data_IF_346407246841
#
_entry.id   IF_346407246841
#
_cell.length_a   1.000
_cell.length_b   1.000
_cell.length_c   1.000
_cell.angle_alpha   90.00
_cell.angle_beta   90.00
_cell.angle_gamma   90.00
#
_symmetry.space_group_name_H-M   'P 1'
#
loop_
_entity.id
_entity.type
_entity.pdbx_description
1 polymer ?
#
# COMPACT_ATOMS: atom_id res chain seq x y z
N UNK A 1 -5.77 -40.02 58.42
CA UNK A 1 -4.82 -41.30 58.23
C UNK A 1 -3.72 -40.62 57.10
N UNK A 2 -2.68 -40.09 57.37
CA UNK A 2 -1.55 -40.74 57.71
C UNK A 2 -0.64 -41.21 56.30
N UNK A 3 0.69 -40.56 56.00
CA UNK A 3 1.58 -41.08 55.69
C UNK A 3 1.80 -39.73 54.03
N UNK A 4 2.91 -39.03 54.22
CA UNK A 4 3.58 -38.45 54.93
C UNK A 4 5.35 -39.49 54.19
N UNK A 5 5.83 -38.69 53.25
CA UNK A 5 7.35 -39.54 52.97
C UNK A 5 8.03 -38.17 52.53
N UNK A 6 9.29 -37.83 53.27
CA UNK A 6 10.47 -37.16 53.09
C UNK A 6 11.12 -37.97 52.62
N UNK A 7 12.56 -37.42 51.63
CA UNK A 7 13.31 -37.98 51.74
C UNK A 7 14.65 -36.70 51.20
N UNK A 8 15.04 -36.34 52.21
CA UNK A 8 16.88 -35.96 52.54
C UNK A 8 18.04 -35.84 51.49
N UNK A 9 19.05 -35.17 51.40
CA UNK A 9 19.90 -34.67 50.82
C UNK A 9 21.17 -35.09 50.55
N UNK A 10 21.89 -35.28 49.40
CA UNK A 10 23.50 -35.89 50.10
C UNK A 10 23.76 -34.70 49.19
N UNK A 11 24.88 -33.89 49.85
CA UNK A 11 26.60 -33.38 49.40
C UNK A 11 27.03 -34.10 48.68
N UNK A 12 28.29 -33.89 47.75
CA UNK A 12 29.53 -34.34 48.18
C UNK A 12 30.69 -33.30 46.90
N UNK A 13 31.48 -32.76 47.63
CA UNK A 13 32.28 -31.62 46.96
C UNK A 13 33.28 -32.63 45.92
N UNK A 14 33.59 -31.28 45.14
CA UNK A 14 35.13 -31.43 44.45
C UNK A 14 35.62 -30.08 43.98
N UNK A 15 36.83 -29.90 44.54
CA UNK A 15 37.20 -28.75 43.93
C UNK A 15 37.85 -28.38 42.55
N UNK A 16 37.81 -27.02 42.24
CA UNK A 16 38.71 -26.51 41.08
C UNK A 16 39.42 -25.15 41.30
N UNK A 17 40.77 -25.11 41.10
CA UNK A 17 41.44 -23.86 41.38
C UNK A 17 41.31 -22.45 40.23
N UNK A 18 41.21 -21.30 40.88
CA UNK A 18 41.43 -20.50 39.70
C UNK A 18 42.62 -20.36 38.81
N UNK A 19 42.13 -20.04 37.61
CA UNK A 19 43.28 -19.58 36.42
C UNK A 19 43.41 -18.51 35.99
N UNK A 20 44.29 -17.57 36.46
CA UNK A 20 44.50 -16.26 35.97
C UNK A 20 44.38 -16.51 34.93
N UNK A 21 43.52 -15.84 33.88
CA UNK A 21 43.85 -15.50 32.69
C UNK A 21 43.98 -13.80 32.39
N UNK A 22 45.38 -13.84 32.11
CA UNK A 22 46.07 -12.43 31.93
C UNK A 22 44.98 -12.30 30.20
N UNK A 23 44.28 -11.55 30.34
CA UNK A 23 43.70 -10.92 29.11
C UNK A 23 44.44 -9.74 28.38
N UNK A 24 45.24 -10.20 27.35
CA UNK A 24 46.07 -9.45 26.52
C UNK A 24 45.03 -8.46 25.73
N UNK A 25 44.96 -6.93 26.00
CA UNK A 25 44.02 -6.66 25.12
C UNK A 25 45.39 -5.85 24.08
N UNK A 26 44.73 -6.99 22.52
CA UNK A 26 44.56 -6.30 21.52
C UNK A 26 43.81 -5.40 21.27
N UNK A 27 44.60 -3.43 21.13
CA UNK A 27 43.63 -2.98 20.37
C UNK A 27 43.70 -2.69 19.23
N UNK A 28 43.22 -3.10 18.45
CA UNK A 28 42.59 -3.05 17.45
C UNK A 28 42.20 -1.93 16.91
N UNK A 29 42.93 -1.10 16.65
CA UNK A 29 42.13 0.93 16.39
C UNK A 29 41.45 0.78 15.15
N UNK A 30 40.18 0.22 14.89
CA UNK A 30 38.95 0.21 14.04
C UNK A 30 39.41 2.24 13.81
N UNK A 31 40.09 2.30 12.70
CA UNK A 31 40.24 3.28 12.00
C UNK A 31 38.30 3.72 11.23
N UNK A 32 37.47 4.21 11.89
CA UNK A 32 36.51 5.46 11.89
C UNK A 32 36.51 5.99 10.74
N UNK A 33 36.23 5.15 9.47
CA UNK A 33 35.93 5.98 8.42
C UNK A 33 34.91 6.71 8.05
N UNK A 34 35.10 8.18 8.27
CA UNK A 34 34.39 9.30 8.33
C UNK A 34 34.95 10.46 7.06
N UNK A 35 35.15 10.26 6.07
CA UNK A 35 35.21 11.06 5.17
C UNK A 35 33.48 11.36 5.02
N UNK A 36 33.21 12.51 4.84
CA UNK A 36 31.98 12.34 4.24
C UNK A 36 31.82 12.66 3.01
N UNK A 37 31.20 11.56 3.14
CA UNK A 37 30.32 11.10 1.30
C UNK A 37 30.26 12.37 0.48
N UNK A 38 31.06 12.83 -0.17
CA UNK A 38 31.06 14.53 -1.11
C UNK A 38 29.60 13.71 -1.86
N UNK A 39 29.14 15.07 -1.63
CA UNK A 39 27.91 15.33 -2.59
C UNK A 39 27.60 14.45 -3.87
N UNK A 40 26.45 13.84 -3.63
CA UNK A 40 25.84 12.79 -4.73
C UNK A 40 25.83 13.65 -5.88
N UNK A 41 26.52 14.06 -6.49
CA UNK A 41 26.72 14.71 -7.97
C UNK A 41 25.32 13.71 -8.71
N UNK A 42 24.33 14.48 -8.72
CA UNK A 42 23.19 13.68 -10.24
C UNK A 42 24.13 12.96 -10.90
N UNK A 43 24.29 11.61 -11.24
CA UNK A 43 25.19 10.57 -12.15
C UNK A 43 23.65 10.89 -13.48
N UNK A 44 22.79 11.19 -13.36
CA UNK A 44 21.24 11.38 -14.84
C UNK A 44 21.82 12.30 -15.13
N UNK A 45 22.10 11.84 -16.96
CA UNK A 45 21.84 12.66 -17.59
C UNK A 45 20.83 13.89 -17.55
N UNK A 46 19.86 13.27 -17.27
CA UNK A 46 18.76 13.83 -17.51
C UNK A 46 18.27 14.46 -15.89
N UNK A 47 17.39 15.93 -16.54
CA UNK A 47 17.47 16.32 -14.77
C UNK A 47 15.90 16.20 -14.88
N UNK A 48 15.59 15.47 -13.62
CA UNK A 48 14.50 15.51 -12.92
C UNK A 48 13.98 16.60 -12.16
N UNK A 49 12.55 17.12 -12.37
CA UNK A 49 11.46 17.69 -11.69
C UNK A 49 11.86 17.83 -9.78
N UNK A 50 11.79 18.74 -9.15
CA UNK A 50 12.14 18.67 -8.23
C UNK A 50 11.41 17.68 -7.05
N UNK A 51 11.90 16.99 -5.95
CA UNK A 51 11.22 15.72 -5.49
C UNK A 51 10.99 14.92 -6.52
N UNK A 52 10.79 14.88 -7.53
CA UNK A 52 11.07 13.49 -8.59
C UNK A 52 12.26 12.20 -8.36
N UNK A 53 11.98 11.15 -8.50
CA UNK A 53 13.13 9.71 -8.44
C UNK A 53 13.31 9.41 -10.20
N UNK A 54 14.25 9.19 -10.80
CA UNK A 54 14.49 7.98 -11.67
C UNK A 54 13.54 6.80 -11.77
N UNK A 55 13.42 6.53 -12.77
CA UNK A 55 12.55 5.33 -12.98
C UNK A 55 13.74 4.35 -12.71
N UNK A 56 13.06 2.84 -12.10
CA UNK A 56 14.04 1.49 -11.87
C UNK A 56 14.88 1.55 -12.91
N UNK A 57 14.25 1.34 -14.42
CA UNK A 57 14.83 0.89 -15.67
C UNK A 57 14.96 2.25 -16.61
N UNK A 58 15.66 3.28 -15.81
CA UNK A 58 16.44 4.56 -15.96
C UNK A 58 17.27 4.59 -15.86
N UNK A 59 18.14 4.19 -16.79
CA UNK A 59 20.26 4.24 -16.86
C UNK A 59 20.80 5.31 -16.52
N UNK A 60 21.52 5.93 -16.29
CA UNK A 60 22.05 7.77 -15.81
C UNK A 60 22.22 7.89 -17.14
N UNK A 61 23.43 7.32 -18.17
CA UNK A 61 23.20 7.78 -19.30
C UNK A 61 22.60 8.06 -20.52
N UNK A 62 20.73 7.89 -19.92
CA UNK A 62 19.89 8.19 -20.30
C UNK A 62 19.94 9.70 -21.38
N UNK A 63 19.66 9.95 -22.69
CA UNK A 63 19.53 11.20 -22.95
C UNK A 63 18.10 11.71 -23.02
N UNK A 64 17.40 13.01 -22.72
CA UNK A 64 16.39 13.66 -22.19
C UNK A 64 15.18 13.06 -23.36
N UNK A 65 15.86 12.84 -24.74
CA UNK A 65 15.34 11.89 -25.79
C UNK A 65 14.64 10.99 -25.65
N UNK A 66 15.07 9.77 -24.86
CA UNK A 66 15.46 8.25 -24.65
C UNK A 66 14.23 8.52 -23.22
N UNK A 67 14.48 9.67 -22.49
CA UNK A 67 13.96 9.43 -21.01
C UNK A 67 12.39 10.38 -21.44
N UNK A 68 12.22 10.76 -22.18
CA UNK A 68 10.82 11.31 -22.89
C UNK A 68 10.57 10.22 -23.06
N UNK A 69 10.85 9.75 -24.55
CA UNK A 69 10.55 8.40 -24.88
C UNK A 69 10.09 7.22 -23.67
N UNK A 70 10.37 6.90 -22.87
CA UNK A 70 10.36 6.35 -21.60
C UNK A 70 9.36 6.26 -20.58
N UNK A 71 8.83 7.73 -20.41
CA UNK A 71 7.65 7.91 -19.90
C UNK A 71 6.79 8.03 -20.58
N UNK A 72 6.50 8.08 -22.15
CA UNK A 72 5.67 8.29 -23.50
C UNK A 72 5.28 6.71 -23.02
N UNK A 73 6.06 5.25 -22.97
CA UNK A 73 6.23 4.14 -23.13
C UNK A 73 5.86 3.17 -22.56
N UNK A 74 5.90 4.20 -20.21
CA UNK A 74 5.80 3.64 -19.44
C UNK A 74 4.32 2.61 -19.23
N UNK A 75 4.27 1.12 -18.73
CA UNK A 75 3.38 0.72 -18.07
C UNK A 75 3.25 0.27 -17.29
N UNK A 76 2.13 0.85 -16.53
CA UNK A 76 2.22 0.64 -14.95
C UNK A 76 0.86 -0.36 -15.06
N UNK A 77 1.05 -1.49 -14.22
CA UNK A 77 -0.43 -2.75 -14.17
C UNK A 77 -1.13 -2.41 -13.06
N UNK A 78 -0.44 -2.24 -12.04
CA UNK A 78 -0.84 -2.36 -10.52
C UNK A 78 -0.14 -1.05 -9.43
N UNK A 79 -0.50 -0.51 -9.04
CA UNK A 79 -0.01 0.58 -8.73
C UNK A 79 -0.73 0.49 -6.60
N UNK A 80 0.02 1.09 -5.83
CA UNK A 80 -0.57 0.82 -4.08
C UNK A 80 -1.71 1.39 -3.68
N UNK A 81 -2.31 0.58 -2.88
CA UNK A 81 -3.66 0.26 -2.53
C UNK A 81 -4.54 -0.38 -3.05
N UNK A 82 -3.97 -0.91 -4.17
CA UNK A 82 -4.86 -1.49 -5.00
C UNK A 82 -5.39 -2.95 -5.25
N UNK A 83 -6.65 -3.41 -5.16
CA UNK A 83 -7.09 -4.21 -4.37
C UNK A 83 -7.34 -5.46 -5.37
N UNK A 84 -6.62 -6.93 -4.94
CA UNK A 84 -6.34 -7.82 -5.86
C UNK A 84 -6.86 -8.66 -5.29
N UNK A 85 -7.48 -10.24 -5.82
CA UNK A 85 -8.23 -11.09 -5.71
C UNK A 85 -7.94 -12.30 -6.39
N UNK A 86 -8.37 -13.24 -6.44
CA UNK A 86 -9.13 -14.55 -7.15
C UNK A 86 -10.94 -14.20 -6.84
N UNK A 87 -11.16 -15.35 -7.26
CA UNK A 87 -13.02 -15.53 -6.91
C UNK A 87 -12.78 -16.21 -5.34
N UNK A 88 -11.77 -16.47 -4.87
CA UNK A 88 -11.82 -16.91 -3.27
C UNK A 88 -11.26 -15.62 -2.91
N UNK A 89 -12.24 -15.34 -1.60
CA UNK A 89 -12.07 -14.23 -0.96
C UNK A 89 -10.70 -13.85 -0.01
N UNK A 90 -10.15 -14.98 0.39
CA UNK A 90 -8.97 -15.69 1.24
C UNK A 90 -7.99 -15.56 0.28
N UNK A 91 -8.14 -14.91 -0.95
CA UNK A 91 -6.37 -14.43 -1.45
C UNK A 91 -7.14 -13.39 -1.87
N UNK A 92 -7.70 -12.50 -1.32
CA UNK A 92 -7.85 -10.87 -1.38
C UNK A 92 -6.69 -10.50 -0.43
N UNK A 93 -6.17 -9.36 -1.39
CA UNK A 93 -5.05 -8.21 -0.70
C UNK A 93 -5.02 -6.78 -1.28
N UNK A 94 -4.35 -6.39 -0.72
CA UNK A 94 -3.61 -4.83 -0.81
C UNK A 94 -2.41 -5.04 -1.86
N UNK A 95 -2.34 -4.57 -3.00
CA UNK A 95 -0.74 -4.23 -3.62
C UNK A 95 0.16 -3.07 -3.35
N UNK A 96 0.84 -3.30 -2.56
CA UNK A 96 2.20 -2.91 -1.42
C UNK A 96 2.99 -1.71 -2.49
N UNK A 97 3.31 -1.81 -3.69
CA UNK A 97 3.89 -1.02 -4.37
C UNK A 97 3.03 -0.45 -6.13
N UNK A 98 4.05 -0.57 -6.95
CA UNK A 98 3.90 -0.05 -8.37
C UNK A 98 4.51 -1.44 -9.30
N UNK A 99 3.34 -2.10 -10.12
CA UNK A 99 4.18 -3.29 -10.91
C UNK A 99 4.43 -2.24 -12.31
N UNK A 100 5.59 -2.50 -12.67
CA UNK A 100 5.86 -1.74 -14.03
C UNK A 100 6.03 -2.73 -14.72
N UNK A 101 5.18 -3.24 -16.06
CA UNK A 101 5.39 -4.23 -17.28
C UNK A 101 7.01 -3.56 -18.09
N UNK A 102 7.70 -4.61 -17.86
CA UNK A 102 9.39 -4.62 -18.81
C UNK A 102 9.67 -6.16 -18.87
N UNK A 103 10.30 -6.36 -19.78
CA UNK A 103 11.05 -7.26 -20.13
C UNK A 103 12.12 -8.38 -19.51
N UNK A 104 11.86 -9.65 -19.30
CA UNK A 104 13.13 -10.14 -18.45
C UNK A 104 14.53 -10.21 -19.29
N UNK A 105 15.34 -9.46 -17.86
CA UNK A 105 16.95 -9.64 -18.31
C UNK A 105 17.06 -7.73 -18.31
N UNK A 106 15.63 -6.96 -18.27
CA UNK A 106 15.91 -5.58 -18.00
C UNK A 106 16.47 -4.99 -17.10
N UNK A 107 17.63 -4.69 -16.97
CA UNK A 107 18.44 -3.92 -16.09
C UNK A 107 17.87 -2.61 -15.13
N UNK A 108 17.82 -2.90 -13.98
CA UNK A 108 17.71 -1.97 -12.78
C UNK A 108 18.40 -1.39 -12.06
N UNK A 109 18.73 -0.43 -11.73
CA UNK A 109 19.07 0.31 -11.42
C UNK A 109 18.37 0.72 -10.27
N UNK A 110 19.74 1.44 -9.51
CA UNK A 110 19.33 1.88 -7.91
C UNK A 110 18.33 3.23 -7.70
N UNK A 111 17.34 3.55 -7.51
CA UNK A 111 17.15 4.82 -8.04
C UNK A 111 17.10 5.64 -6.59
N UNK A 112 17.61 5.45 -5.52
CA UNK A 112 18.21 6.46 -4.66
C UNK A 112 19.07 6.07 -3.86
N UNK A 113 20.80 6.63 -3.47
CA UNK A 113 21.77 5.71 -3.01
C UNK A 113 21.19 5.24 -1.45
N UNK A 114 22.31 4.15 -1.25
CA UNK A 114 22.00 3.62 0.00
C UNK A 114 22.52 1.76 0.43
N UNK A 115 22.38 1.73 1.56
CA UNK A 115 22.92 0.09 1.90
C UNK A 115 21.68 -0.89 1.60
N UNK A 116 22.45 -1.85 0.79
CA UNK A 116 21.73 -3.30 0.57
C UNK A 116 21.28 -3.90 2.27
N UNK A 117 20.30 -3.97 2.62
CA UNK A 117 19.45 -4.06 3.51
C UNK A 117 19.33 -6.07 2.97
N UNK A 118 18.83 -5.85 2.42
CA UNK A 118 18.51 -7.66 2.10
C UNK A 118 18.50 -7.89 0.54
N UNK A 119 18.47 -9.64 0.57
CA UNK A 119 18.18 -10.23 -0.69
C UNK A 119 18.06 -11.28 -0.74
N UNK A 120 16.55 -11.33 -0.89
CA UNK A 120 15.62 -12.28 -0.19
C UNK A 120 14.63 -12.73 -1.18
N UNK A 121 13.90 -13.56 -1.85
CA UNK A 121 12.87 -14.28 -2.75
C UNK A 121 12.37 -13.16 -3.83
N UNK A 122 13.96 -13.47 -4.56
CA UNK A 122 14.22 -12.13 -5.69
C UNK A 122 13.64 -10.90 -5.52
N UNK A 123 13.99 -10.55 -4.32
CA UNK A 123 13.86 -9.27 -3.60
C UNK A 123 15.20 -8.60 -3.31
N UNK A 124 15.42 -7.45 -3.88
CA UNK A 124 16.40 -6.40 -3.38
C UNK A 124 16.06 -5.77 -2.10
N UNK A 125 16.35 -5.52 -1.30
CA UNK A 125 16.19 -4.21 -0.57
C UNK A 125 16.93 -3.46 -0.30
N UNK A 126 16.89 -1.64 -0.89
CA UNK A 126 17.99 -0.70 -0.55
C UNK A 126 17.60 0.55 0.75
N UNK A 127 18.05 0.56 1.55
CA UNK A 127 17.62 1.29 2.47
C UNK A 127 18.64 2.60 3.26
N UNK A 128 18.27 3.70 3.54
CA UNK A 128 19.31 5.02 3.49
C UNK A 128 20.18 4.82 4.40
N UNK A 129 20.18 4.28 5.60
CA UNK A 129 21.00 4.14 6.89
C UNK A 129 21.45 2.70 6.69
N UNK A 130 22.87 3.15 7.29
CA UNK A 130 23.91 1.86 7.28
C UNK A 130 23.45 0.74 8.83
N UNK A 131 23.84 -0.37 8.10
CA UNK A 131 23.57 -1.93 9.26
C UNK A 131 21.49 -1.74 9.38
N UNK A 132 21.59 -2.40 10.63
CA UNK A 132 20.12 -2.96 11.02
C UNK A 132 19.21 -1.49 11.65
N UNK A 133 19.74 -0.06 11.12
CA UNK A 133 19.50 1.09 11.65
C UNK A 133 17.94 1.30 10.88
N UNK A 134 16.71 1.44 12.34
CA UNK A 134 15.45 1.78 11.18
C UNK A 134 15.52 3.27 10.28
N UNK A 135 14.69 3.48 8.96
CA UNK A 135 15.13 4.09 8.07
C UNK A 135 13.51 3.91 6.99
N UNK A 136 13.92 4.59 5.67
CA UNK A 136 13.48 4.57 4.56
C UNK A 136 14.13 3.59 3.76
N UNK A 137 13.51 3.18 2.59
CA UNK A 137 13.83 2.56 1.64
C UNK A 137 13.07 2.20 0.45
N UNK A 138 13.64 0.97 -0.09
CA UNK A 138 12.76 0.59 -1.57
C UNK A 138 13.17 -0.96 -1.84
N UNK A 139 12.17 -1.68 -1.87
CA UNK A 139 12.15 -2.57 -2.22
C UNK A 139 11.90 -3.27 -3.64
N UNK A 140 12.72 -3.98 -4.63
CA UNK A 140 12.82 -4.35 -6.09
C UNK A 140 12.53 -5.46 -5.86
N UNK A 141 11.47 -5.57 -6.00
CA UNK A 141 11.25 -7.22 -6.40
C UNK A 141 10.67 -7.99 -8.22
N UNK A 142 10.99 -9.38 -7.88
CA UNK A 142 11.10 -9.80 -9.72
C UNK A 142 11.98 -9.58 -10.03
N UNK A 143 13.69 -10.05 -9.67
CA UNK A 143 14.43 -9.96 -9.75
C UNK A 143 15.49 -11.09 -9.33
N UNK A 144 16.49 -10.99 -10.38
CA UNK A 144 17.43 -11.81 -10.45
C UNK A 144 18.66 -11.10 -10.59
N UNK A 145 19.89 -12.36 -10.96
CA UNK A 145 21.28 -11.65 -11.37
C UNK A 145 21.88 -10.57 -10.23
N UNK A 146 21.44 -10.71 -9.28
CA UNK A 146 21.51 -9.78 -8.28
C UNK A 146 23.64 -9.01 -8.44
N UNK A 147 23.59 -7.33 -8.85
CA UNK A 147 25.30 -7.29 -9.05
C UNK A 147 25.88 -6.82 -7.47
N UNK A 148 25.10 -7.17 -6.42
CA UNK A 148 24.67 -6.47 -5.14
C UNK A 148 24.83 -7.48 -4.34
N UNK A 149 25.53 -7.65 -3.07
CA UNK A 149 25.60 -8.52 -2.02
C UNK A 149 24.87 -7.33 -0.28
N UNK A 150 24.59 -7.88 0.48
CA UNK A 150 23.91 -7.55 1.89
C UNK A 150 25.05 -7.07 2.21
N UNK A 151 24.95 -5.23 3.07
CA UNK A 151 25.97 -4.57 3.44
C UNK A 151 26.65 -3.42 2.47
N UNK A 152 26.56 -3.55 0.61
CA UNK A 152 26.78 -3.50 0.25
C UNK A 152 26.30 -1.73 0.14
N UNK A 153 27.01 -0.86 -0.29
CA UNK A 153 26.53 0.82 -0.38
C UNK A 153 26.67 0.87 -2.06
N UNK A 154 25.21 0.80 -2.46
CA UNK A 154 25.27 1.68 -3.80
C UNK A 154 24.89 3.11 -3.65
N UNK A 155 25.17 3.37 -4.95
CA UNK A 155 24.99 5.01 -5.17
C UNK A 155 23.82 4.78 -6.50
N UNK A 156 22.78 6.17 -6.09
CA UNK A 156 22.32 6.34 -7.46
C UNK A 156 22.39 5.93 -8.62
N UNK A 157 21.60 5.29 -9.21
CA UNK A 157 21.90 5.00 -10.98
C UNK A 157 23.13 3.73 -10.85
N UNK A 158 23.51 3.27 -10.05
CA UNK A 158 24.43 1.74 -9.73
C UNK A 158 23.42 0.78 -10.43
N UNK A 159 23.81 0.02 -11.64
CA UNK A 159 23.21 -1.53 -11.74
C UNK A 159 23.04 -2.26 -10.78
N UNK A 160 21.96 -2.71 -10.49
CA UNK A 160 21.36 -3.85 -9.05
C UNK A 160 21.21 -5.20 -9.51
N UNK A 161 20.01 -5.00 -10.46
CA UNK A 161 19.75 -6.62 -10.89
C UNK A 161 19.48 -6.47 -12.52
N UNK A 162 18.34 -7.76 -12.44
CA UNK A 162 18.02 -7.56 -13.88
C UNK A 162 16.13 -8.41 -13.55
N UNK A 163 15.20 -7.63 -14.46
CA UNK A 163 13.70 -8.30 -14.41
C UNK A 163 13.76 -9.75 -14.27
N UNK A 164 12.96 -10.89 -13.50
CA UNK A 164 12.91 -12.00 -14.31
C UNK A 164 11.46 -12.56 -12.98
N UNK A 165 10.40 -12.86 -14.19
CA UNK A 165 9.35 -13.21 -13.46
C UNK A 165 8.58 -14.18 -14.29
N UNK A 166 7.83 -15.15 -14.31
CA UNK A 166 7.00 -16.12 -14.81
C UNK A 166 5.64 -15.72 -14.62
N UNK A 167 5.18 -15.18 -16.10
CA UNK A 167 4.20 -14.59 -15.85
C UNK A 167 3.97 -13.18 -17.13
N UNK A 168 3.44 -12.19 -17.01
CA UNK A 168 3.80 -10.74 -17.59
C UNK A 168 5.02 -10.57 -16.61
N UNK A 169 5.90 -10.48 -17.43
CA UNK A 169 7.52 -9.70 -17.25
C UNK A 169 6.99 -8.38 -16.30
N UNK A 170 7.44 -7.77 -15.55
CA UNK A 170 7.37 -6.60 -14.46
C UNK A 170 8.51 -6.60 -13.44
N UNK A 171 8.68 -5.30 -12.84
CA UNK A 171 9.44 -5.40 -11.81
C UNK A 171 8.25 -4.42 -10.75
N UNK A 172 8.06 -5.17 -9.22
CA UNK A 172 7.26 -4.71 -8.40
C UNK A 172 8.28 -4.19 -7.62
N UNK A 173 8.44 -2.32 -7.36
CA UNK A 173 8.86 -1.49 -6.79
C UNK A 173 7.87 -0.74 -5.51
N UNK A 174 7.95 -1.16 -4.23
CA UNK A 174 7.71 -0.79 -3.17
C UNK A 174 8.81 0.18 -2.23
N UNK A 175 8.05 1.41 -2.10
CA UNK A 175 8.78 1.87 -0.93
C UNK A 175 8.30 1.53 0.19
N UNK A 176 9.37 1.71 1.02
CA UNK A 176 9.66 1.07 2.89
C UNK A 176 9.76 1.88 3.97
N UNK A 177 9.52 1.60 4.72
CA UNK A 177 9.88 2.47 6.51
C UNK A 177 10.15 0.87 7.40
N UNK A 178 11.26 0.26 7.60
CA UNK A 178 11.72 -0.20 8.85
C UNK A 178 11.61 0.73 10.45
N UNK A 179 10.98 0.53 11.16
CA UNK A 179 10.70 1.32 11.97
C UNK A 179 11.87 0.80 13.26
N UNK A 180 12.00 -0.26 13.52
CA UNK A 180 12.58 -0.53 14.06
C UNK A 180 14.09 -1.08 14.11
N UNK A 181 14.85 -1.39 15.11
CA UNK A 181 16.16 -2.00 14.63
C UNK A 181 16.16 -3.26 14.55
N UNK A 182 16.88 -3.96 13.67
CA UNK A 182 16.50 -5.39 13.12
C UNK A 182 17.14 -5.53 11.95
N UNK A 183 16.46 -7.19 11.48
CA UNK A 183 16.55 -7.90 10.05
C UNK A 183 15.50 -6.58 9.35
N UNK A 184 15.66 -6.39 8.50
CA UNK A 184 14.94 -5.82 7.03
C UNK A 184 14.29 -7.43 6.27
N UNK A 185 14.91 -8.19 6.81
CA UNK A 185 14.23 -9.36 5.96
C UNK A 185 13.03 -9.62 7.12
N UNK A 186 12.56 -9.33 8.11
CA UNK A 186 11.88 -9.49 8.67
C UNK A 186 10.11 -8.58 8.07
N UNK A 187 9.65 -9.02 7.14
CA UNK A 187 8.52 -8.47 6.26
C UNK A 187 6.81 -7.79 6.84
N UNK A 188 7.02 -8.21 8.33
CA UNK A 188 5.95 -8.29 9.25
C UNK A 188 6.11 -7.07 10.29
N UNK A 189 7.30 -7.01 10.13
CA UNK A 189 8.76 -4.98 10.72
C UNK A 189 8.12 -4.37 9.74
N UNK A 190 8.52 -4.42 8.28
CA UNK A 190 8.28 -3.73 7.05
C UNK A 190 6.85 -3.05 7.02
N UNK A 191 6.81 -1.65 6.89
CA UNK A 191 6.38 -1.27 6.43
C UNK A 191 5.99 -0.24 5.08
N UNK A 192 4.70 -0.49 4.10
CA UNK A 192 4.58 0.00 2.70
C UNK A 192 4.16 1.04 2.87
N UNK A 193 4.63 2.15 1.95
CA UNK A 193 4.08 3.46 1.74
C UNK A 193 3.65 3.76 -0.14
N UNK A 194 2.80 4.63 -0.17
CA UNK A 194 2.62 4.92 -1.65
C UNK A 194 3.79 5.02 -2.28
N UNK A 195 4.52 4.75 -3.49
CA UNK A 195 5.51 4.86 -4.35
C UNK A 195 5.19 5.91 -5.76
N UNK A 196 3.89 6.24 -5.73
CA UNK A 196 3.34 6.61 -6.94
C UNK A 196 3.55 8.15 -6.93
N UNK A 197 3.32 9.25 -5.78
CA UNK A 197 3.72 10.50 -5.88
C UNK A 197 5.64 10.74 -6.26
N UNK A 198 6.45 9.64 -6.21
CA UNK A 198 8.05 10.29 -6.72
C UNK A 198 8.60 9.99 -7.83
N UNK A 199 7.25 9.48 -8.56
CA UNK A 199 7.48 9.52 -10.23
C UNK A 199 7.27 10.51 -10.96
N UNK A 200 7.41 10.58 -12.28
CA UNK A 200 6.67 11.58 -13.24
C UNK A 200 6.27 10.34 -14.00
N UNK A 201 4.23 10.89 -14.61
CA UNK A 201 4.51 9.88 -15.51
C UNK A 201 3.37 10.59 -15.90
N UNK A 202 2.48 10.74 -17.47
CA UNK A 202 1.66 11.34 -17.97
C UNK A 202 0.28 10.79 -17.47
N UNK A 203 -0.33 11.58 -17.12
CA UNK A 203 -2.02 11.22 -16.98
C UNK A 203 -2.78 12.23 -17.51
N UNK A 204 -4.10 12.26 -17.95
CA UNK A 204 -4.90 13.54 -18.24
C UNK A 204 -6.36 12.59 -18.13
N UNK A 205 -6.23 11.06 -17.82
CA UNK A 205 -7.65 10.37 -17.50
C UNK A 205 -7.97 10.60 -16.21
N UNK A 206 -9.13 11.04 -15.94
CA UNK A 206 -9.56 11.08 -14.40
C UNK A 206 -10.03 9.60 -14.08
N UNK A 207 -10.48 9.49 -13.10
CA UNK A 207 -11.06 7.75 -12.37
C UNK A 207 -12.41 7.85 -12.91
N UNK A 208 -12.95 6.78 -13.11
CA UNK A 208 -14.37 6.34 -13.58
C UNK A 208 -15.10 5.80 -11.97
N UNK A 209 -16.23 6.78 -12.03
CA UNK A 209 -17.14 6.16 -10.50
C UNK A 209 -18.15 4.90 -11.52
N UNK A 210 -18.59 4.33 -10.82
CA UNK A 210 -19.82 3.70 -11.27
C UNK A 210 -20.64 4.63 -10.48
N UNK A 211 -21.77 4.56 -11.78
CA UNK A 211 -22.90 5.41 -11.32
C UNK A 211 -24.01 4.82 -10.63
N UNK A 212 -24.05 3.37 -10.30
CA UNK A 212 -25.22 2.42 -8.91
C UNK A 212 -23.92 3.23 -7.87
N UNK A 213 -24.81 3.16 -6.52
CA UNK A 213 -24.01 3.38 -5.51
C UNK A 213 -24.62 2.01 -5.05
N UNK A 214 -24.47 1.12 -4.24
CA UNK A 214 -24.81 0.56 -3.28
C UNK A 214 -24.58 0.74 -1.62
N UNK A 215 -25.38 0.18 -1.18
CA UNK A 215 -25.64 -0.04 0.38
C UNK A 215 -25.91 -0.81 1.12
N UNK A 216 -24.97 -1.08 2.05
CA UNK A 216 -25.27 -2.80 3.09
C UNK A 216 -25.30 -1.50 4.43
N UNK A 217 -26.30 -2.86 5.64
CA UNK A 217 -25.67 -2.80 7.01
C UNK A 217 -24.24 -2.78 7.16
N UNK A 218 -24.10 -2.02 8.59
CA UNK A 218 -22.50 -1.63 8.81
C UNK A 218 -22.22 -2.96 8.86
N UNK A 219 -20.77 -3.92 8.21
CA UNK A 219 -20.65 -4.66 8.29
C UNK A 219 -20.96 -6.45 7.77
N UNK A 220 -21.93 -5.77 6.83
CA UNK A 220 -22.78 -6.77 6.41
C UNK A 220 -22.47 -6.85 4.58
N UNK A 221 -22.33 -8.42 4.33
CA UNK A 221 -21.96 -8.57 3.09
C UNK A 221 -23.46 -8.78 1.99
N UNK A 222 -24.57 -8.41 3.14
CA UNK A 222 -25.89 -8.82 2.45
C UNK A 222 -26.16 -7.02 1.94
N UNK A 223 -27.15 -7.01 0.59
CA UNK A 223 -27.03 -5.53 0.57
C UNK A 223 -28.45 -4.67 0.40
N UNK A 224 -29.00 -3.76 0.61
CA UNK A 224 -30.16 -3.26 0.94
C UNK A 224 -30.68 -3.77 -0.42
N UNK A 225 -32.03 -4.04 -0.79
CA UNK A 225 -32.52 -4.31 -2.06
C UNK A 225 -32.69 -2.88 -2.79
N UNK A 226 -32.06 -3.10 -3.84
CA UNK A 226 -32.27 -1.71 -5.05
C UNK A 226 -33.60 -2.01 -5.60
N UNK A 227 -34.42 -0.70 -5.92
CA UNK A 227 -35.51 -0.40 -6.25
C UNK A 227 -35.53 0.33 -7.19
N UNK A 228 -36.79 1.36 -7.08
CA UNK A 228 -36.85 2.91 -7.80
C UNK A 228 -35.37 3.52 -6.94
N UNK A 229 -35.38 3.54 -5.65
CA UNK A 229 -34.36 3.92 -4.91
C UNK A 229 -34.27 3.08 -3.44
N UNK A 230 -33.14 3.29 -3.31
CA UNK A 230 -32.75 2.07 -2.47
C UNK A 230 -32.87 3.14 -0.83
N UNK A 231 -33.54 2.05 0.34
CA UNK A 231 -33.89 2.38 1.02
C UNK A 231 -33.15 1.89 2.02
N UNK A 232 -32.68 2.36 3.40
CA UNK A 232 -31.54 2.44 4.14
C UNK A 232 -31.85 2.88 6.01
N UNK A 233 -31.68 2.18 6.44
CA UNK A 233 -31.87 2.47 7.77
C UNK A 233 -30.66 1.89 8.96
N UNK A 234 -30.51 2.50 10.08
CA UNK A 234 -29.58 2.04 11.10
C UNK A 234 -28.17 2.71 10.66
N UNK A 235 -27.14 1.77 11.03
CA UNK A 235 -25.92 1.55 10.30
C UNK A 235 -25.64 1.61 9.08
N UNK A 236 -25.03 2.35 8.11
CA UNK A 236 -24.72 1.67 6.65
C UNK A 236 -23.43 1.91 6.05
N UNK A 237 -23.37 1.04 5.43
CA UNK A 237 -21.90 1.00 4.53
C UNK A 237 -22.37 1.75 3.12
N UNK A 238 -21.71 2.86 2.78
CA UNK A 238 -21.60 3.20 1.60
C UNK A 238 -20.55 2.16 0.79
N UNK A 239 -21.05 1.77 -0.21
CA UNK A 239 -20.18 1.33 -1.13
C UNK A 239 -20.26 1.60 -3.10
N UNK A 240 -18.72 2.01 -3.10
CA UNK A 240 -18.90 2.69 -4.60
C UNK A 240 -18.02 1.78 -5.43
N UNK A 241 -18.19 1.56 -6.61
CA UNK A 241 -17.48 0.84 -7.47
C UNK A 241 -16.74 1.87 -8.40
N UNK A 242 -15.26 2.68 -8.03
CA UNK A 242 -14.01 3.13 -8.38
C UNK A 242 -13.11 2.33 -9.23
N UNK A 243 -12.97 2.99 -10.67
CA UNK A 243 -11.65 2.49 -11.27
C UNK A 243 -10.47 3.40 -11.53
N UNK A 244 -9.51 4.03 -11.47
CA UNK A 244 -8.79 4.51 -12.39
C UNK A 244 -7.74 3.72 -13.47
N UNK A 245 -8.49 4.06 -14.47
CA UNK A 245 -8.09 4.35 -15.98
C UNK A 245 -6.70 4.06 -16.36
N UNK A 246 -5.66 5.28 -15.93
CA UNK A 246 -4.57 5.49 -16.14
C UNK A 246 -4.12 5.94 -17.95
N UNK A 247 -3.44 7.26 -18.26
CA UNK A 247 -3.22 6.96 -19.45
C UNK A 247 -1.88 6.06 -19.54
N UNK A 248 -1.56 5.74 -19.06
CA UNK A 248 0.31 4.64 -18.58
C UNK A 248 -0.44 3.15 -18.43
N UNK A 249 -1.67 3.09 -18.10
CA UNK A 249 -1.82 1.71 -17.72
C UNK A 249 -1.86 0.95 -18.87
N UNK A 250 -1.70 1.67 -20.00
CA UNK A 250 -2.29 1.06 -21.03
C UNK A 250 -3.59 0.24 -21.60
N UNK A 251 -4.43 1.03 -21.03
CA UNK A 251 -5.87 0.56 -21.63
C UNK A 251 -6.31 0.21 -22.72
N UNK A 252 -5.55 0.90 -23.76
CA UNK A 252 -5.86 1.52 -25.47
C UNK A 252 -5.68 0.18 -25.95
N UNK A 253 -4.59 -0.95 -26.06
CA UNK A 253 -4.29 -1.69 -27.00
C UNK A 253 -4.55 -3.07 -26.65
N UNK A 254 -4.90 -3.05 -24.99
CA UNK A 254 -5.76 -4.79 -25.08
C UNK A 254 -6.12 -4.71 -24.06
N UNK A 255 -6.47 -3.28 -23.37
CA UNK A 255 -7.74 -3.08 -21.77
C UNK A 255 -7.44 -3.29 -20.68
N UNK A 256 -6.20 -4.33 -20.42
CA UNK A 256 -5.62 -5.03 -19.28
C UNK A 256 -4.56 -3.66 -18.46
N UNK A 257 -4.89 -3.78 -17.16
CA UNK A 257 -4.02 -2.71 -16.42
C UNK A 257 -5.46 -1.44 -16.25
N UNK A 258 -6.85 -1.47 -16.59
CA UNK A 258 -7.54 -0.47 -16.74
C UNK A 258 -8.37 -0.35 -15.46
N UNK A 259 -7.41 -0.35 -14.39
CA UNK A 259 -8.25 -0.76 -12.66
C UNK A 259 -7.18 0.03 -11.28
N UNK A 260 -6.58 0.80 -11.82
CA UNK A 260 -5.50 1.47 -10.82
C UNK A 260 -6.43 2.06 -9.82
N UNK A 261 -5.66 1.92 -8.39
CA UNK A 261 -6.17 2.51 -6.90
C UNK A 261 -6.27 4.02 -7.19
N UNK A 262 -7.40 4.69 -6.98
CA UNK A 262 -7.45 6.18 -6.78
C UNK A 262 -6.67 6.76 -5.93
N UNK A 263 -6.03 7.54 -5.73
CA UNK A 263 -5.07 8.64 -4.57
C UNK A 263 -5.95 8.57 -3.28
N UNK A 264 -7.17 8.86 -3.73
CA UNK A 264 -8.30 9.65 -2.52
C UNK A 264 -9.49 9.91 -2.67
N UNK A 265 -10.28 9.58 -1.87
CA UNK A 265 -11.51 9.90 -2.05
C UNK A 265 -12.43 10.80 -1.09
N UNK A 266 -13.00 11.13 -1.18
CA UNK A 266 -14.27 12.52 -0.43
C UNK A 266 -15.22 12.60 -0.96
N UNK A 267 -16.47 12.34 0.24
CA UNK A 267 -17.80 12.22 -0.34
C UNK A 267 -18.57 13.48 0.92
N UNK A 268 -20.12 13.37 0.11
CA UNK A 268 -20.93 14.72 0.87
C UNK A 268 -22.25 13.54 0.87
N UNK A 269 -23.27 14.23 2.27
CA UNK A 269 -24.15 13.68 1.95
C UNK A 269 -25.01 15.33 2.21
N UNK A 270 -26.25 15.30 1.17
CA UNK A 270 -27.24 16.40 1.22
C UNK A 270 -28.60 15.91 1.37
N UNK A 271 -29.28 16.42 1.73
CA UNK A 271 -30.58 16.56 1.66
C UNK A 271 -31.39 17.63 1.77
N UNK A 272 -32.74 17.98 1.98
CA UNK A 272 -33.55 19.45 1.90
C UNK A 272 -33.91 19.58 3.57
N UNK A 273 -33.53 19.19 4.40
CA UNK A 273 -33.79 19.11 5.63
C UNK A 273 -32.46 19.18 7.00
N UNK A 274 -30.93 18.99 5.98
CA UNK A 274 -29.87 18.94 6.52
C UNK A 274 -28.82 20.23 5.96
N UNK A 275 -28.09 20.27 6.80
CA UNK A 275 -26.49 21.16 6.20
C UNK A 275 -25.48 19.64 5.51
N UNK A 276 -25.33 19.96 4.28
CA UNK A 276 -24.48 19.16 3.89
C UNK A 276 -23.06 18.40 4.65
N UNK A 277 -22.93 17.44 5.03
CA UNK A 277 -22.17 16.62 5.58
C UNK A 277 -21.26 16.43 4.69
N UNK A 278 -19.33 16.45 4.91
CA UNK A 278 -18.33 16.85 4.19
C UNK A 278 -17.63 15.62 4.66
N UNK A 279 -16.88 14.09 4.03
CA UNK A 279 -15.87 13.31 4.67
C UNK A 279 -15.24 13.18 3.91
N UNK A 280 -13.75 13.37 4.47
CA UNK A 280 -12.67 12.77 4.03
C UNK A 280 -12.30 11.34 4.16
N UNK A 281 -12.86 10.38 2.90
CA UNK A 281 -12.80 8.93 2.78
C UNK A 281 -11.16 8.59 2.96
N UNK A 282 -10.70 7.22 2.34
CA UNK A 282 -9.54 6.80 2.74
C UNK A 282 -8.40 7.70 1.27
N UNK A 283 -7.30 8.01 1.94
CA UNK A 283 -6.51 8.72 1.15
C UNK A 283 -5.27 7.77 0.95
N UNK A 284 -4.93 7.27 0.14
CA UNK A 284 -3.49 5.89 -0.15
C UNK A 284 -2.47 6.83 0.22
N UNK A 285 -2.04 8.30 -0.36
CA UNK A 285 -0.72 8.95 0.20
C UNK A 285 -0.69 8.99 1.46
N UNK A 286 -1.24 8.67 2.33
CA UNK A 286 -1.16 8.61 3.98
C UNK A 286 -1.16 7.31 4.27
N UNK A 287 -1.71 6.35 3.95
CA UNK A 287 -2.12 4.68 4.32
C UNK A 287 -0.60 4.18 4.61
N UNK A 288 -0.22 3.53 5.37
CA UNK A 288 0.55 2.77 5.63
C UNK A 288 0.05 1.32 5.48
N UNK A 289 0.66 -0.13 4.88
CA UNK A 289 0.13 -1.07 4.82
C UNK A 289 1.25 -1.59 5.58
N UNK A 290 1.22 -2.98 6.41
CA UNK A 290 1.72 -3.76 7.42
C UNK A 290 1.48 -5.14 6.91
N UNK A 291 2.24 -5.90 6.52
CA UNK A 291 2.26 -7.07 6.88
C UNK A 291 2.28 -8.20 8.10
N UNK A 292 0.97 -8.65 8.86
CA UNK A 292 0.84 -9.67 10.32
C UNK A 292 1.95 -10.73 9.93
N UNK A 293 2.36 -11.26 11.00
CA UNK A 293 3.19 -12.15 11.25
C UNK A 293 2.75 -13.68 10.98
N UNK A 294 2.42 -14.55 10.28
CA UNK A 294 1.67 -15.56 10.35
C UNK A 294 0.37 -15.48 9.43
N UNK A 295 0.20 -14.55 8.76
CA UNK A 295 -1.25 -13.57 8.13
C UNK A 295 -0.20 -14.05 6.41
N UNK A 296 -1.04 -14.97 5.58
CA UNK A 296 -0.44 -14.32 4.02
C UNK A 296 -0.40 -13.25 4.02
N UNK A 297 -0.34 -12.42 3.16
CA UNK A 297 -0.70 -10.90 2.20
C UNK A 297 -2.02 -11.12 1.73
N UNK A 298 -2.66 -12.21 1.57
CA UNK A 298 -3.88 -12.84 1.04
C UNK A 298 -4.64 -12.68 2.62
N UNK A 299 -5.97 -12.38 2.58
CA UNK A 299 -6.72 -12.11 3.41
C UNK A 299 -6.30 -11.56 4.76
N UNK A 300 -5.70 -10.26 4.61
CA UNK A 300 -5.92 -9.18 5.52
C UNK A 300 -7.28 -8.55 5.84
N UNK A 301 -7.87 -8.84 6.94
CA UNK A 301 -8.76 -8.37 7.38
C UNK A 301 -9.42 -6.61 7.17
N UNK A 302 -7.71 -5.91 6.91
CA UNK A 302 -7.91 -4.68 6.66
C UNK A 302 -8.00 -4.00 5.48
N UNK A 303 -8.15 -5.15 4.24
CA UNK A 303 -8.64 -5.15 3.24
C UNK A 303 -9.97 -4.93 3.16
N UNK A 304 -10.89 -5.34 3.92
CA UNK A 304 -12.55 -5.80 3.86
C UNK A 304 -12.70 -3.97 4.84
N UNK A 305 -11.93 -3.56 5.64
CA UNK A 305 -12.64 -1.88 5.92
C UNK A 305 -12.21 -1.38 4.76
N UNK A 306 -11.62 -1.29 3.64
CA UNK A 306 -11.21 -0.19 2.68
C UNK A 306 -12.88 -0.84 1.23
N UNK A 307 -12.69 -2.34 1.06
CA UNK A 307 -13.06 -2.78 0.04
C UNK A 307 -13.83 -3.75 0.23
N UNK A 308 -15.47 -4.02 -0.41
CA UNK A 308 -15.98 -5.00 -0.27
C UNK A 308 -15.55 -6.26 -1.51
N UNK A 309 -15.47 -7.16 -1.07
CA UNK A 309 -15.15 -8.29 -2.41
C UNK A 309 -15.95 -8.49 -3.79
N UNK A 310 -15.57 -8.52 -4.97
CA UNK A 310 -15.95 -8.14 -5.86
C UNK A 310 -17.17 -9.11 -6.34
N UNK A 311 -16.93 -10.42 -6.02
CA UNK A 311 -18.10 -11.85 -6.15
C UNK A 311 -19.44 -11.22 -5.72
N UNK A 312 -19.41 -10.46 -5.05
CA UNK A 312 -20.72 -9.40 -4.17
C UNK A 312 -21.54 -8.87 -5.76
N UNK A 313 -20.80 -8.44 -6.21
CA UNK A 313 -21.23 -7.79 -7.40
C UNK A 313 -21.03 -8.45 -8.84
N UNK A 314 -20.67 -9.19 -9.13
CA UNK A 314 -20.14 -10.19 -10.25
C UNK A 314 -19.73 -11.24 -10.24
N UNK A 315 -20.82 -11.76 -9.48
CA UNK A 315 -21.14 -13.15 -9.28
C UNK A 315 -20.37 -14.47 -10.29
N UNK A 316 -19.70 -14.04 -11.63
CA UNK A 316 -19.37 -15.08 -12.63
C UNK A 316 -18.39 -14.12 -13.18
N UNK A 317 -17.64 -14.82 -13.63
CA UNK A 317 -15.89 -14.77 -14.32
C UNK A 317 -16.03 -13.58 -14.90
N UNK A 318 -15.84 -12.79 -13.91
CA UNK A 318 -15.06 -11.49 -14.68
C UNK A 318 -13.38 -11.34 -15.58
N UNK A 319 -13.58 -10.83 -16.90
CA UNK A 319 -12.13 -10.13 -17.23
C UNK A 319 -11.48 -9.21 -16.55
N UNK A 320 -10.42 -9.69 -15.66
CA UNK A 320 -9.65 -8.94 -14.83
C UNK A 320 -9.53 -7.33 -15.67
N UNK A 321 -9.68 -7.07 -16.54
CA UNK A 321 -8.71 -6.40 -17.38
C UNK A 321 -9.67 -4.61 -17.26
N UNK A 322 -10.81 -4.72 -16.36
CA UNK A 322 -11.51 -3.72 -16.66
C UNK A 322 -12.36 -3.78 -15.19
N UNK A 323 -11.98 -4.21 -14.43
CA UNK A 323 -12.54 -4.32 -13.27
C UNK A 323 -12.91 -2.99 -12.48
N UNK A 324 -14.32 -2.78 -11.61
CA UNK A 324 -13.89 -1.59 -10.70
C UNK A 324 -14.01 -2.36 -9.10
N UNK A 325 -12.98 -1.43 -8.79
CA UNK A 325 -13.13 -1.67 -7.13
C UNK A 325 -14.19 -1.25 -6.11
N UNK A 326 -14.65 -2.01 -4.97
CA UNK A 326 -15.87 -1.72 -4.50
C UNK A 326 -15.42 -1.25 -3.04
N UNK A 327 -15.29 0.30 -2.95
CA UNK A 327 -14.64 1.21 -2.05
C UNK A 327 -16.00 1.36 -0.61
N UNK A 328 -15.61 0.76 0.30
CA UNK A 328 -16.54 1.14 1.69
C UNK A 328 -16.58 2.46 2.34
N UNK A 329 -16.58 3.71 1.43
CA UNK A 329 -16.13 5.20 1.47
C UNK A 329 -16.75 5.50 3.48
N UNK A 330 -17.58 4.89 3.62
CA UNK A 330 -17.88 4.99 5.18
C UNK A 330 -16.92 4.91 6.41
N UNK A 331 -15.95 3.52 6.33
CA UNK A 331 -15.22 2.92 7.24
C UNK A 331 -14.16 3.83 7.45
N UNK A 332 -14.23 4.90 7.90
CA UNK A 332 -13.18 6.27 8.30
C UNK A 332 -13.87 7.10 9.31
N UNK A 333 -13.04 7.69 9.78
CA UNK A 333 -13.78 9.14 11.02
C UNK A 333 -14.25 10.56 10.62
N UNK A 334 -13.69 10.07 9.28
CA UNK A 334 -13.82 11.41 7.66
C UNK A 334 -12.94 12.53 7.97
N UNK A 335 -11.89 12.16 8.76
CA UNK A 335 -10.53 13.63 8.69
C UNK A 335 -9.88 13.43 7.53
N UNK A 336 -9.65 12.37 6.76
CA UNK A 336 -8.76 12.15 6.19
C UNK A 336 -7.06 12.10 6.20
N UNK A 337 -7.09 12.19 7.92
CA UNK A 337 -5.66 11.54 8.19
C UNK A 337 -5.67 10.39 8.83
N UNK A 338 -4.33 9.50 7.61
CA UNK A 338 -4.19 8.01 7.92
C UNK A 338 -3.04 7.87 8.44
N UNK A 339 -2.61 6.47 8.82
CA UNK A 339 -1.41 5.68 8.85
C UNK A 339 -1.92 4.24 8.50
N UNK A 340 -1.26 3.12 9.64
CA UNK A 340 -1.69 1.97 9.87
C UNK A 340 -3.39 1.79 9.64
N UNK A 341 -3.82 0.77 8.73
CA UNK A 341 -5.34 0.96 9.07
C UNK A 341 -5.69 -0.24 10.08
N UNK A 342 -6.46 0.57 11.34
CA UNK A 342 -7.10 -0.06 12.51
C UNK A 342 -8.26 -0.59 12.09
N UNK A 343 -8.35 -1.60 12.30
CA UNK A 343 -9.55 -2.86 12.27
C UNK A 343 -11.06 -2.32 12.93
N UNK A 344 -10.78 -1.68 13.91
CA UNK A 344 -11.43 -0.83 14.50
C UNK A 344 -12.31 0.13 13.45
N UNK A 345 -11.76 0.53 12.44
CA UNK A 345 -12.26 1.52 11.41
C UNK A 345 -13.61 0.98 10.74
N UNK A 346 -13.66 -0.41 10.96
CA UNK A 346 -15.10 -1.04 10.62
C UNK A 346 -16.41 -0.85 11.45
N UNK A 347 -15.76 -0.49 12.44
CA UNK A 347 -17.08 0.34 13.19
C UNK A 347 -17.55 1.64 12.77
N UNK A 348 -17.04 2.23 11.95
CA UNK A 348 -17.16 3.85 11.23
C UNK A 348 -18.24 3.47 10.21
N UNK A 349 -19.46 4.23 10.10
CA UNK A 349 -20.40 4.13 9.30
C UNK A 349 -21.50 5.42 9.36
N UNK A 350 -22.63 5.43 8.32
CA UNK A 350 -23.43 6.35 8.17
C UNK A 350 -24.44 6.00 9.14
N UNK A 351 -24.50 6.95 10.05
CA UNK A 351 -25.31 6.31 11.19
C UNK A 351 -26.87 7.22 11.06
N UNK A 352 -27.86 6.78 10.12
CA UNK A 352 -28.40 7.24 9.85
C UNK A 352 -29.98 7.61 10.54
N UNK A 353 -29.78 6.97 11.77
CA UNK A 353 -30.83 7.01 13.36
C UNK A 353 -29.72 8.04 14.42
N UNK A 354 -29.17 8.77 13.85
CA UNK A 354 -28.33 9.52 14.80
C UNK A 354 -28.91 11.16 15.15
N UNK A 355 -28.66 11.63 16.78
CA UNK A 355 -29.52 12.30 16.78
C UNK A 355 -28.72 13.70 17.12
N UNK A 356 -28.95 14.80 17.15
CA UNK A 356 -28.16 15.59 17.64
C UNK A 356 -28.21 16.29 19.26
N UNK A 357 -27.60 17.12 19.36
CA UNK A 357 -27.92 17.87 20.91
C UNK A 357 -28.98 17.79 21.61
N UNK A 358 -29.88 18.15 20.53
CA UNK A 358 -31.15 18.28 21.07
C UNK A 358 -32.47 17.32 20.29
N UNK A 359 -31.42 16.10 20.88
CA UNK A 359 -32.35 15.11 20.62
C UNK A 359 -33.25 14.78 18.92
N UNK A 360 -32.80 15.65 18.21
CA UNK A 360 -33.56 15.62 16.90
C UNK A 360 -32.68 14.65 15.84
N UNK A 361 -33.74 13.92 15.23
CA UNK A 361 -32.80 13.39 13.61
C UNK A 361 -31.51 13.93 13.22
N UNK A 362 -30.34 13.81 13.17
CA UNK A 362 -29.08 14.30 11.98
C UNK A 362 -29.63 14.01 10.86
N UNK A 363 -30.41 12.85 10.27
CA UNK A 363 -31.15 12.81 9.31
C UNK A 363 -32.09 12.23 9.16
N UNK A 364 -33.14 13.30 9.28
CA UNK A 364 -34.65 12.76 9.35
C UNK A 364 -34.94 11.56 7.85
N UNK A 365 -36.22 11.52 8.27
CA UNK A 365 -36.86 10.33 7.13
C UNK A 365 -36.90 11.21 5.84
N UNK A 366 -36.31 10.90 4.51
CA UNK A 366 -36.37 11.61 3.64
C UNK A 366 -35.21 11.31 2.90
N UNK A 367 -35.15 11.54 1.58
CA UNK A 367 -34.20 11.29 0.49
C UNK A 367 -33.08 12.44 0.11
N UNK A 368 -31.73 11.46 0.14
CA UNK A 368 -30.33 12.00 0.60
C UNK A 368 -30.12 11.94 -0.96
N UNK A 369 -28.67 12.75 -1.69
CA UNK A 369 -28.06 12.92 -2.07
C UNK A 369 -26.84 12.66 -1.67
N UNK A 370 -25.89 11.64 -2.30
CA UNK A 370 -24.19 11.08 -1.49
C UNK A 370 -23.69 11.36 -3.05
N UNK A 371 -22.82 12.54 -2.96
CA UNK A 371 -21.78 13.06 -4.12
C UNK A 371 -20.63 12.70 -3.76
N UNK A 372 -19.92 11.47 -4.27
CA UNK A 372 -18.49 10.78 -4.01
C UNK A 372 -17.60 11.96 -5.26
N UNK A 373 -16.61 12.46 -4.79
CA UNK A 373 -15.38 12.82 -5.83
C UNK A 373 -14.32 11.93 -5.33
N UNK A 374 -13.52 11.86 -6.50
CA UNK A 374 -12.29 11.22 -6.56
C UNK A 374 -11.31 11.74 -6.89
N UNK A 375 -9.90 11.22 -6.76
CA UNK A 375 -8.29 11.89 -7.16
C UNK A 375 -7.84 10.75 -7.75
N UNK A 376 -7.11 10.83 -8.77
CA UNK A 376 -5.84 10.16 -9.04
C UNK A 376 -4.64 10.35 -7.98
N UNK A 377 -3.35 9.45 -8.63
CA UNK A 377 -2.51 10.34 -7.91
C UNK A 377 -1.46 11.35 -8.82
N UNK A 378 -2.13 11.82 -9.90
CA UNK A 378 -1.16 13.13 -10.25
C UNK A 378 -2.27 14.63 -9.83
N UNK A 379 -3.41 14.12 -9.33
CA UNK A 379 -4.22 15.49 -9.39
C UNK A 379 -5.79 14.97 -10.13
N UNK A 380 -5.89 14.64 -11.57
CA UNK A 380 -7.45 14.62 -11.91
C UNK A 380 -8.21 14.05 -11.18
N UNK A 381 -9.65 14.52 -11.43
CA UNK A 381 -10.76 14.37 -10.40
C UNK A 381 -12.00 14.06 -11.12
N UNK A 382 -12.65 13.39 -10.64
CA UNK A 382 -14.49 12.80 -11.34
C UNK A 382 -15.22 12.88 -9.61
N UNK A 383 -16.71 13.45 -9.65
CA UNK A 383 -17.37 13.17 -8.99
C UNK A 383 -18.70 12.63 -9.72
N UNK A 384 -19.55 11.86 -8.96
CA UNK A 384 -20.20 11.39 -9.35
C UNK A 384 -21.51 11.72 -7.95
N UNK A 385 -22.83 11.10 -8.52
CA UNK A 385 -23.95 11.20 -7.30
C UNK A 385 -25.32 10.13 -7.83
N UNK A 386 -25.43 9.92 -6.49
CA UNK A 386 -26.50 8.86 -6.13
C UNK A 386 -27.55 9.17 -5.04
N UNK A 387 -28.74 8.99 -5.40
CA UNK A 387 -29.96 8.98 -4.79
C UNK A 387 -30.16 8.16 -3.81
N UNK A 388 -30.75 8.28 -2.57
CA UNK A 388 -30.84 7.32 -1.40
C UNK A 388 -31.98 7.74 -0.93
N UNK A 389 -32.66 7.01 -0.41
CA UNK A 389 -33.86 7.33 0.85
C UNK A 389 -33.78 6.80 2.49
N UNK A 390 -33.82 7.61 3.67
CA UNK A 390 -33.71 7.20 5.19
C UNK A 390 -34.86 7.22 5.47
N UNK A 391 -35.09 6.27 6.09
CA UNK A 391 -36.43 5.29 6.73
C UNK A 391 -36.27 4.95 8.00
N UNK A 392 -35.54 5.68 9.08
CA UNK A 392 -35.38 5.48 10.43
C UNK A 392 -36.73 5.17 11.76
#
# INVERSE_FOLDING_TARGET
MNRGRTMQKTLFYQLLTPLLLISLFFFCSRKNPTSPITEDSDRYAVELPAGKLPWPHHWPEMTQSEYKKLIEDLWIINNFGLYQSTDDKSMAYFHDGLDIVLDNGTQIYAIESGYVKSLSYATITIGETSGDNPGYGWAYTHVDNPQVKVGDFVRKGDYIAEVNFEGLPHIHLSRVYHPTKGTWDDICETKYLHPDGFFIYKDTQPPVIRRQFFYFPNNSDEMFVPKDTTVVWGDVDIVVGIRDPGEFAHSKDSGYGDRLCVARIEYEISGEHIQPVYRKSFDFTKIILKKKRGVNMMNDERLYIVYKHHSIFHPYGMSWNKFFSYYVITNTDGTGEFGELDISAKQYAWKTAAVDESNNPKFPNGAYIIKVTVYDFVGNSYAASGIVRVMN
#
